data_IF_590390381664
#
_entry.id   IF_590390381664
#
_cell.length_a   1.000
_cell.length_b   1.000
_cell.length_c   1.000
_cell.angle_alpha   90.00
_cell.angle_beta   90.00
_cell.angle_gamma   90.00
#
_symmetry.space_group_name_H-M   'P 1'
#
loop_
_entity.id
_entity.type
_entity.pdbx_description
1 polymer ?
#
# COMPACT_ATOMS: atom_id res chain seq x y z
N UNK A 1 -10.03 -2.72 15.40
CA UNK A 1 -9.10 -2.83 14.61
C UNK A 1 -8.87 -3.65 13.79
N UNK A 2 -8.32 -3.61 12.61
CA UNK A 2 -8.39 -4.37 11.55
C UNK A 2 -7.48 -5.40 11.71
N UNK A 3 -7.41 -6.40 10.95
CA UNK A 3 -6.09 -7.43 11.54
C UNK A 3 -4.88 -7.17 10.30
N UNK A 4 -3.95 -7.32 9.62
CA UNK A 4 -3.05 -7.01 9.01
C UNK A 4 -3.57 -7.87 7.34
N UNK A 5 -4.13 -8.91 7.29
CA UNK A 5 -4.57 -9.76 6.40
C UNK A 5 -6.26 -8.91 5.91
N UNK A 6 -6.75 -8.47 7.28
CA UNK A 6 -8.16 -7.45 6.43
C UNK A 6 -7.95 -6.48 5.97
N UNK A 7 -6.30 -5.82 6.09
CA UNK A 7 -6.60 -4.54 5.63
C UNK A 7 -5.39 -4.69 4.44
N UNK A 8 -4.63 -5.90 4.20
CA UNK A 8 -4.02 -6.17 3.14
C UNK A 8 -5.56 -6.66 2.08
N UNK A 9 -6.34 -6.97 2.16
CA UNK A 9 -7.14 -7.65 1.54
C UNK A 9 -8.20 -6.71 0.68
N UNK A 10 -8.47 -5.60 1.59
CA UNK A 10 -9.20 -4.17 1.32
C UNK A 10 -8.08 -3.55 -0.32
N UNK A 11 -6.91 -3.33 0.33
CA UNK A 11 -5.80 -2.55 -0.89
C UNK A 11 -6.29 -3.75 -2.02
N UNK A 12 -5.61 -4.65 -1.82
CA UNK A 12 -5.58 -5.82 -3.23
C UNK A 12 -7.32 -5.72 -3.57
N UNK A 13 -8.02 -6.11 -3.00
CA UNK A 13 -9.34 -5.87 -3.46
C UNK A 13 -9.62 -4.75 -4.44
N UNK A 14 -9.32 -3.94 -3.98
CA UNK A 14 -9.64 -2.46 -4.41
C UNK A 14 -8.72 -2.47 -6.31
N UNK A 15 -7.46 -2.63 -5.41
CA UNK A 15 -6.39 -2.79 -6.85
C UNK A 15 -7.16 -3.51 -8.08
N UNK A 16 -7.20 -5.01 -7.41
CA UNK A 16 -8.01 -5.99 -8.82
C UNK A 16 -9.07 -5.25 -8.91
N UNK A 17 -10.09 -4.79 -8.31
CA UNK A 17 -11.16 -4.62 -9.39
C UNK A 17 -11.45 -3.03 -9.73
N UNK A 18 -10.44 -1.93 -8.89
CA UNK A 18 -10.80 -0.91 -9.21
C UNK A 18 -9.84 0.05 -9.77
N UNK A 19 -8.94 -0.48 -10.01
CA UNK A 19 -7.88 0.49 -10.50
C UNK A 19 -7.67 0.59 -12.35
N UNK A 20 -7.39 1.77 -12.56
CA UNK A 20 -7.25 2.01 -14.38
C UNK A 20 -6.32 1.01 -14.44
N UNK A 21 -6.47 1.11 -16.25
CA UNK A 21 -5.80 0.18 -16.91
C UNK A 21 -4.47 0.58 -16.49
N UNK A 22 -4.68 1.99 -17.21
CA UNK A 22 -2.88 2.69 -17.06
C UNK A 22 -1.91 2.51 -15.26
N UNK A 23 -2.14 1.63 -14.80
CA UNK A 23 -1.65 1.82 -13.31
C UNK A 23 -1.39 0.41 -13.52
N UNK A 24 0.04 0.11 -12.64
CA UNK A 24 0.37 -0.96 -12.19
C UNK A 24 -0.08 -1.51 -11.02
N UNK A 25 -0.21 -2.87 -10.57
CA UNK A 25 -0.30 -2.86 -9.29
C UNK A 25 0.14 -2.26 -8.06
N UNK A 26 1.66 -2.23 -8.43
CA UNK A 26 2.07 -1.23 -6.88
C UNK A 26 1.79 0.22 -7.29
N UNK A 27 1.73 0.24 -8.39
CA UNK A 27 1.55 2.24 -8.16
C UNK A 27 0.01 2.49 -7.72
N UNK A 28 -1.27 1.52 -8.00
CA UNK A 28 -2.21 1.60 -7.66
C UNK A 28 -2.63 1.54 -6.03
N UNK A 29 -1.56 0.86 -5.39
CA UNK A 29 -1.28 0.24 -3.85
C UNK A 29 -1.29 1.42 -3.36
N UNK A 30 0.14 2.12 -3.82
CA UNK A 30 0.95 3.14 -3.11
C UNK A 30 -0.20 4.06 -3.25
N UNK A 31 -0.99 4.66 -4.46
CA UNK A 31 -1.87 5.52 -4.70
C UNK A 31 -3.12 5.82 -3.36
N UNK A 32 -3.31 4.41 -3.49
CA UNK A 32 -5.03 4.29 -2.53
C UNK A 32 -4.22 4.25 -1.06
N UNK A 33 -2.97 3.85 -0.47
CA UNK A 33 -3.12 3.99 0.83
C UNK A 33 -2.55 5.45 0.99
N UNK A 34 -2.05 6.15 0.37
CA UNK A 34 -1.77 7.28 0.56
C UNK A 34 -2.86 8.23 0.81
N UNK A 35 -3.54 8.06 -0.90
CA UNK A 35 -5.03 8.83 -0.25
C UNK A 35 -6.09 8.85 0.81
N UNK A 36 -6.01 7.10 1.42
CA UNK A 36 -6.58 6.69 2.63
C UNK A 36 -6.19 7.37 4.20
N UNK A 37 -4.60 7.20 3.84
CA UNK A 37 -4.02 6.94 5.13
C UNK A 37 -2.98 8.20 4.87
N UNK A 38 -2.43 8.81 3.96
CA UNK A 38 -1.56 10.14 4.08
C UNK A 38 0.02 9.69 4.75
N UNK A 39 -0.02 7.69 4.22
CA UNK A 39 1.37 7.39 4.53
C UNK A 39 2.15 6.67 3.94
N UNK A 40 1.92 7.13 2.52
CA UNK A 40 2.65 5.83 1.37
C UNK A 40 4.24 6.85 1.12
N UNK A 41 4.46 8.19 1.24
CA UNK A 41 5.45 8.48 0.94
C UNK A 41 6.62 8.66 2.17
N UNK A 42 5.86 8.76 4.18
CA UNK A 42 6.22 7.87 4.85
C UNK A 42 7.21 6.63 5.13
N UNK A 43 6.27 5.67 4.33
CA UNK A 43 6.77 4.55 3.82
C UNK A 43 8.18 4.36 3.13
N UNK A 44 7.80 4.93 1.83
CA UNK A 44 8.86 5.25 0.94
C UNK A 44 10.00 5.89 1.20
N UNK A 45 9.88 7.25 2.13
CA UNK A 45 11.17 7.79 2.73
C UNK A 45 11.69 7.26 3.96
N UNK A 46 11.45 6.40 4.66
CA UNK A 46 11.39 6.32 6.13
C UNK A 46 12.02 5.01 5.59
N UNK A 47 11.39 4.18 5.25
CA UNK A 47 11.36 2.42 5.15
C UNK A 47 12.46 1.81 4.03
N UNK A 48 12.27 3.32 2.88
CA UNK A 48 12.72 2.93 1.94
C UNK A 48 12.24 1.55 1.08
N UNK A 49 11.20 1.31 0.85
CA UNK A 49 10.62 0.60 0.03
C UNK A 49 9.57 1.56 -0.51
N UNK A 50 9.47 1.35 -1.87
CA UNK A 50 8.81 1.98 -2.91
C UNK A 50 8.14 0.71 -3.86
N UNK A 51 7.02 0.64 -3.39
CA UNK A 51 6.61 -0.35 -4.49
C UNK A 51 5.67 0.33 -5.94
N UNK A 52 5.72 1.43 -6.28
CA UNK A 52 5.33 2.37 -7.03
C UNK A 52 5.77 2.09 -8.52
N UNK A 53 7.41 1.68 -8.11
CA UNK A 53 8.36 1.41 -9.09
C UNK A 53 8.90 -0.28 -9.19
N UNK A 54 8.00 -0.92 -8.04
CA UNK A 54 8.63 -2.00 -8.15
C UNK A 54 7.45 -2.58 -7.86
N UNK A 55 6.74 -3.77 -8.19
CA UNK A 55 5.50 -4.38 -7.78
C UNK A 55 6.05 -5.75 -6.84
N UNK A 56 7.23 -6.31 -7.18
CA UNK A 56 7.64 -7.13 -6.19
C UNK A 56 7.72 -6.97 -4.76
N UNK A 57 7.77 -5.74 -4.37
CA UNK A 57 7.78 -4.72 -3.12
C UNK A 57 5.90 -4.71 -2.51
N UNK A 58 5.33 -4.74 -2.86
CA UNK A 58 3.87 -4.71 -2.76
C UNK A 58 3.67 -4.96 -1.59
N UNK A 59 3.29 -6.28 -1.07
CA UNK A 59 3.52 -6.95 0.48
C UNK A 59 4.29 -6.80 1.28
N UNK A 60 5.46 -6.20 1.54
CA UNK A 60 6.13 -5.26 1.72
C UNK A 60 5.72 -3.71 2.58
N UNK A 61 5.58 -3.31 1.25
CA UNK A 61 4.76 -2.18 1.64
C UNK A 61 3.76 -1.87 2.02
N UNK A 62 2.59 -3.03 2.22
CA UNK A 62 1.57 -3.22 2.55
C UNK A 62 1.85 -3.35 3.96
N UNK A 63 3.18 -4.22 4.65
CA UNK A 63 3.25 -4.17 5.97
C UNK A 63 3.55 -3.19 6.44
N UNK A 64 4.67 -2.68 6.20
CA UNK A 64 5.29 -1.38 6.55
C UNK A 64 4.17 -0.16 6.70
N UNK A 65 3.26 -0.11 5.65
CA UNK A 65 2.07 0.77 5.94
C UNK A 65 1.23 0.29 7.17
N UNK A 66 0.43 -0.30 7.38
CA UNK A 66 0.05 -1.19 8.24
C UNK A 66 0.66 -1.20 9.51
N UNK A 67 2.15 -1.18 9.93
CA UNK A 67 2.63 -0.85 11.10
C UNK A 67 3.01 0.63 11.17
N UNK A 68 2.78 1.39 10.56
CA UNK A 68 2.65 2.88 10.29
C UNK A 68 1.00 2.98 11.20
N UNK A 69 0.54 2.94 10.90
CA UNK A 69 -1.20 2.84 11.13
C UNK A 69 -1.27 2.06 12.98
N UNK A 70 -1.01 1.03 13.46
CA UNK A 70 -1.29 0.35 14.64
C UNK A 70 -0.09 0.52 15.56
N UNK A 71 1.51 0.08 14.90
CA UNK A 71 2.15 0.71 15.76
C UNK A 71 2.69 1.68 16.11
N UNK A 72 2.33 2.91 16.05
CA UNK A 72 2.38 3.94 16.70
C UNK A 72 4.08 4.85 15.67
#
# INVERSE_FOLDING_TARGET
MKTFEDFRNEFLGWVDNCKPKEWRRGQAVFNYIDETYNIARRVQFIDKVDCFHNDNLIDQFILLAYRQLCGG
#
